data_IF_174387241221
#
_entry.id   IF_174387241221
#
_cell.length_a   1.000
_cell.length_b   1.000
_cell.length_c   1.000
_cell.angle_alpha   90.00
_cell.angle_beta   90.00
_cell.angle_gamma   90.00
#
_symmetry.space_group_name_H-M   'P 1'
#
loop_
_entity.id
_entity.type
_entity.pdbx_description
1 polymer ?
#
# COMPACT_ATOMS: atom_id res chain seq x y z
N UNK A 1 -38.18 -48.42 -44.49
CA UNK A 1 -37.41 -47.96 -43.05
C UNK A 1 -36.07 -46.50 -43.46
N UNK A 2 -36.74 -46.11 -42.50
CA UNK A 2 -36.06 -44.37 -42.88
C UNK A 2 -34.60 -44.93 -42.12
N UNK A 3 -33.67 -44.46 -42.57
CA UNK A 3 -32.42 -43.78 -41.97
C UNK A 3 -32.16 -42.77 -41.70
N UNK A 4 -32.19 -42.55 -40.28
CA UNK A 4 -32.13 -41.53 -39.00
C UNK A 4 -30.38 -40.56 -39.59
N UNK A 5 -30.06 -39.38 -40.02
CA UNK A 5 -29.12 -39.23 -39.48
C UNK A 5 -28.70 -38.88 -38.82
N UNK A 6 -27.54 -38.86 -37.79
CA UNK A 6 -27.64 -38.54 -36.19
C UNK A 6 -26.09 -37.64 -36.76
N UNK A 7 -26.99 -36.08 -36.66
CA UNK A 7 -25.83 -35.06 -36.70
C UNK A 7 -24.94 -34.95 -35.38
N UNK A 8 -23.68 -34.79 -35.08
CA UNK A 8 -23.02 -34.85 -33.62
C UNK A 8 -23.10 -33.45 -32.98
N UNK A 9 -23.57 -33.48 -31.92
CA UNK A 9 -23.74 -32.03 -31.13
C UNK A 9 -22.41 -31.73 -30.66
N UNK A 10 -22.30 -30.53 -31.24
CA UNK A 10 -20.75 -29.71 -30.81
C UNK A 10 -21.42 -29.09 -29.52
N UNK A 11 -20.71 -29.47 -28.44
CA UNK A 11 -20.58 -28.97 -27.11
C UNK A 11 -20.27 -27.33 -27.10
N UNK A 12 -20.74 -26.32 -27.42
CA UNK A 12 -20.12 -24.95 -27.46
C UNK A 12 -19.87 -24.80 -26.36
N UNK A 13 -18.23 -23.65 -26.18
CA UNK A 13 -17.95 -24.31 -24.85
C UNK A 13 -18.93 -22.90 -23.88
N UNK A 14 -18.67 -22.96 -23.12
CA UNK A 14 -19.39 -22.06 -21.75
C UNK A 14 -18.00 -20.88 -21.53
N UNK A 15 -18.08 -19.51 -22.65
CA UNK A 15 -17.09 -18.81 -22.48
C UNK A 15 -17.47 -17.94 -21.48
N UNK A 16 -16.46 -17.43 -20.30
CA UNK A 16 -16.43 -16.62 -19.22
C UNK A 16 -16.97 -15.21 -19.41
N UNK A 17 -18.37 -15.09 -19.24
CA UNK A 17 -19.11 -13.69 -18.66
C UNK A 17 -19.10 -13.07 -17.43
N UNK A 18 -18.06 -13.23 -16.52
CA UNK A 18 -17.46 -12.88 -15.66
C UNK A 18 -16.43 -11.79 -15.63
N UNK A 19 -15.68 -12.08 -16.89
CA UNK A 19 -14.37 -11.40 -16.96
C UNK A 19 -14.59 -9.55 -17.71
N UNK A 20 -15.67 -9.46 -18.52
CA UNK A 20 -16.57 -8.35 -19.05
C UNK A 20 -16.68 -7.30 -18.42
N UNK A 21 -17.53 -7.17 -17.44
CA UNK A 21 -17.68 -6.22 -16.26
C UNK A 21 -16.30 -5.65 -14.95
N UNK A 22 -15.51 -6.54 -14.94
CA UNK A 22 -14.20 -6.43 -14.08
C UNK A 22 -13.54 -5.44 -14.98
N UNK A 23 -12.79 -6.11 -16.25
CA UNK A 23 -12.26 -5.54 -17.15
C UNK A 23 -12.67 -3.74 -17.72
N UNK A 24 -14.13 -4.03 -17.73
CA UNK A 24 -14.68 -1.96 -17.63
C UNK A 24 -14.50 -1.57 -16.55
N UNK A 25 -14.45 -1.83 -14.91
CA UNK A 25 -14.57 -1.36 -14.23
C UNK A 25 -12.34 -1.07 -14.32
N UNK A 26 -11.40 -1.81 -14.35
CA UNK A 26 -10.73 -1.05 -14.11
C UNK A 26 -9.81 0.18 -15.13
N UNK A 27 -10.18 -0.45 -16.52
CA UNK A 27 -10.18 0.92 -17.41
C UNK A 27 -11.04 2.02 -17.34
N UNK A 28 -12.33 2.00 -16.58
CA UNK A 28 -13.16 2.90 -16.27
C UNK A 28 -12.29 4.03 -14.87
N UNK A 29 -11.84 3.04 -14.45
CA UNK A 29 -11.09 3.80 -12.72
C UNK A 29 -9.51 4.67 -13.26
N UNK A 30 -9.15 4.13 -14.39
CA UNK A 30 -7.42 4.74 -14.71
C UNK A 30 -8.09 5.58 -15.79
N UNK A 31 -9.24 5.79 -16.46
CA UNK A 31 -9.36 6.82 -17.21
C UNK A 31 -10.00 8.13 -16.30
N UNK A 32 -10.80 7.54 -15.05
CA UNK A 32 -11.49 8.95 -14.18
C UNK A 32 -10.31 9.13 -13.59
N UNK A 33 -9.04 8.49 -13.10
CA UNK A 33 -7.82 8.64 -12.31
C UNK A 33 -7.53 9.80 -12.93
N UNK A 34 -6.93 9.33 -14.63
CA UNK A 34 -5.97 9.77 -15.52
C UNK A 34 -6.79 11.03 -15.68
N UNK A 35 -8.18 11.46 -16.34
CA UNK A 35 -8.99 12.79 -16.02
C UNK A 35 -8.46 13.60 -14.90
N UNK A 36 -8.36 13.18 -13.55
CA UNK A 36 -8.80 13.68 -12.70
C UNK A 36 -7.07 14.20 -11.84
N UNK A 37 -6.21 13.10 -12.50
CA UNK A 37 -4.90 12.90 -11.52
C UNK A 37 -4.07 13.97 -12.45
N UNK A 38 -4.13 13.55 -13.79
CA UNK A 38 -2.62 14.31 -14.24
C UNK A 38 -2.64 15.40 -14.79
N UNK A 39 -3.66 16.36 -14.68
CA UNK A 39 -3.47 17.90 -14.26
C UNK A 39 -3.12 18.76 -13.45
N UNK A 40 -2.76 17.93 -12.06
CA UNK A 40 -2.28 18.41 -10.69
C UNK A 40 -0.43 17.26 -10.59
N UNK A 41 -0.52 16.40 -11.33
CA UNK A 41 1.04 16.06 -11.22
C UNK A 41 1.16 14.94 -11.74
N UNK A 42 2.75 14.38 -11.74
CA UNK A 42 2.76 12.27 -12.14
C UNK A 42 1.89 11.47 -11.16
N UNK A 43 2.28 10.55 -11.50
CA UNK A 43 1.88 9.16 -10.68
C UNK A 43 2.79 8.40 -11.20
N UNK A 44 3.53 7.39 -10.03
CA UNK A 44 5.03 6.67 -10.58
C UNK A 44 4.75 5.46 -10.49
N UNK A 45 3.59 4.67 -10.02
CA UNK A 45 2.72 3.49 -9.98
C UNK A 45 1.65 3.39 -9.44
N UNK A 46 1.47 2.21 -8.79
CA UNK A 46 0.23 1.53 -7.64
C UNK A 46 0.69 0.79 -6.88
N UNK A 47 0.13 0.60 -5.23
CA UNK A 47 0.57 -0.34 -4.56
C UNK A 47 -0.54 -0.84 -3.85
N UNK A 48 -0.92 -1.90 -4.32
CA UNK A 48 -1.77 -2.79 -3.62
C UNK A 48 -1.63 -3.12 -2.27
N UNK A 49 -2.30 -3.26 -0.98
CA UNK A 49 -2.30 -3.47 0.33
C UNK A 49 -3.67 -4.32 0.57
N UNK A 50 -3.08 -5.87 1.51
CA UNK A 50 -4.19 -6.40 2.25
C UNK A 50 -4.04 -6.67 3.29
N UNK A 51 -4.57 -7.00 4.51
CA UNK A 51 -4.24 -7.08 5.66
C UNK A 51 -4.91 -8.41 6.42
N UNK A 52 -3.78 -9.09 6.90
CA UNK A 52 -3.87 -10.10 6.98
C UNK A 52 -3.96 -10.21 8.66
N UNK A 53 -4.61 -11.42 9.37
CA UNK A 53 -5.17 -11.80 10.33
C UNK A 53 -3.26 -12.05 10.95
N UNK A 54 -2.57 -11.00 11.87
CA UNK A 54 -1.58 -11.02 12.79
C UNK A 54 -0.94 -12.49 12.84
N UNK A 55 -1.57 -13.33 13.73
CA UNK A 55 -1.74 -14.79 13.93
C UNK A 55 -0.79 -15.71 12.91
N UNK A 56 -1.39 -15.08 11.69
CA UNK A 56 -0.65 -15.69 10.15
C UNK A 56 0.86 -15.41 10.40
N UNK A 57 1.10 -14.57 10.70
CA UNK A 57 3.12 -14.11 10.68
C UNK A 57 3.29 -13.54 12.30
N UNK A 58 3.01 -14.69 13.03
CA UNK A 58 3.70 -14.49 14.15
C UNK A 58 5.38 -15.02 14.72
N UNK A 59 5.91 -15.85 14.00
CA UNK A 59 6.82 -15.84 13.56
C UNK A 59 7.36 -15.21 11.60
N UNK A 60 7.53 -14.00 12.06
CA UNK A 60 8.23 -13.35 10.52
C UNK A 60 9.10 -14.37 9.46
N UNK A 61 9.92 -14.61 10.27
CA UNK A 61 11.02 -15.48 9.57
C UNK A 61 10.38 -16.77 9.31
N UNK A 62 9.76 -17.43 9.63
CA UNK A 62 9.11 -18.64 8.97
C UNK A 62 7.63 -18.52 8.10
N UNK A 63 6.86 -17.75 9.30
CA UNK A 63 5.63 -17.63 8.58
C UNK A 63 5.44 -16.77 7.17
N UNK A 64 5.95 -15.68 6.99
CA UNK A 64 5.80 -15.20 5.85
C UNK A 64 6.26 -15.96 4.82
N UNK A 65 7.03 -16.89 4.46
CA UNK A 65 7.37 -18.12 3.49
C UNK A 65 6.26 -18.99 3.23
N UNK A 66 5.52 -19.70 4.38
CA UNK A 66 4.51 -19.86 4.10
C UNK A 66 2.91 -18.91 3.69
N UNK A 67 2.77 -17.99 4.02
CA UNK A 67 1.94 -16.60 3.99
C UNK A 67 2.29 -16.68 2.28
N UNK A 68 2.95 -16.87 2.16
CA UNK A 68 3.68 -16.36 0.51
C UNK A 68 3.55 -17.50 -0.23
N UNK A 69 3.91 -18.71 0.05
CA UNK A 69 3.19 -19.91 -0.69
C UNK A 69 1.57 -19.71 -0.63
N UNK A 70 1.09 -19.58 0.38
CA UNK A 70 -0.29 -19.63 -0.35
C UNK A 70 -0.63 -18.75 -1.49
N UNK A 71 -0.47 -17.57 -1.11
CA UNK A 71 -0.30 -16.86 -1.90
C UNK A 71 0.13 -17.23 -3.65
N UNK A 72 1.14 -17.32 -3.38
CA UNK A 72 1.47 -17.79 -4.84
C UNK A 72 0.91 -19.01 -5.48
N UNK A 73 0.46 -20.06 -4.63
CA UNK A 73 0.05 -21.19 -5.50
C UNK A 73 -1.37 -20.30 -5.60
N UNK A 74 -2.31 -19.34 -4.99
CA UNK A 74 -3.66 -19.37 -5.71
C UNK A 74 -3.10 -18.16 -6.71
N UNK A 75 -1.94 -17.17 -7.28
CA UNK A 75 -1.78 -16.43 -8.20
C UNK A 75 -1.22 -17.57 -9.48
N UNK A 76 -0.64 -18.41 -9.51
CA UNK A 76 -0.06 -19.37 -10.42
C UNK A 76 -1.51 -20.10 -10.97
N UNK A 77 -2.28 -20.35 -9.79
CA UNK A 77 -3.66 -21.01 -10.17
C UNK A 77 -4.54 -19.95 -10.90
N UNK A 78 -4.19 -18.92 -11.10
CA UNK A 78 -4.93 -17.49 -11.47
C UNK A 78 -4.42 -16.79 -12.65
N UNK A 79 -3.26 -17.71 -13.14
CA UNK A 79 -2.64 -17.53 -14.64
C UNK A 79 -1.86 -16.55 -14.33
N UNK A 80 -1.22 -15.81 -13.36
CA UNK A 80 -0.45 -14.87 -12.18
C UNK A 80 1.02 -15.37 -12.09
N UNK A 81 2.08 -15.72 -13.19
CA UNK A 81 3.32 -16.52 -12.86
C UNK A 81 4.56 -15.77 -11.39
N UNK A 82 4.74 -16.16 -10.26
CA UNK A 82 4.90 -15.99 -8.96
C UNK A 82 6.11 -16.49 -8.97
N UNK A 83 7.36 -16.22 -8.36
CA UNK A 83 8.79 -16.35 -7.95
C UNK A 83 9.28 -16.04 -6.20
N UNK A 84 9.34 -16.99 -5.94
CA UNK A 84 10.16 -16.93 -4.37
C UNK A 84 11.48 -15.63 -4.27
N UNK A 85 11.52 -15.70 -3.52
CA UNK A 85 13.07 -14.43 -3.55
C UNK A 85 13.95 -15.17 -3.12
N UNK A 86 15.22 -15.30 -3.74
CA UNK A 86 16.17 -16.37 -3.69
C UNK A 86 16.48 -16.46 -1.70
N UNK A 87 16.69 -15.20 -1.05
CA UNK A 87 16.65 -15.41 0.38
C UNK A 87 15.93 -14.56 0.98
N UNK A 88 15.23 -14.41 1.82
CA UNK A 88 14.41 -13.53 2.72
C UNK A 88 15.29 -13.28 3.90
N UNK A 89 15.38 -11.24 3.11
CA UNK A 89 15.80 -10.56 4.35
C UNK A 89 15.09 -10.15 5.39
N UNK A 90 15.07 -10.34 6.27
CA UNK A 90 13.78 -9.60 7.32
C UNK A 90 14.77 -8.26 7.88
N UNK A 91 13.79 -7.35 7.35
CA UNK A 91 14.21 -5.90 8.45
C UNK A 91 12.78 -5.83 9.44
N UNK A 92 13.68 -4.88 10.62
CA UNK A 92 12.68 -4.65 11.52
C UNK A 92 13.07 -3.23 11.97
N UNK A 93 11.89 -2.49 12.22
CA UNK A 93 12.28 -0.81 12.63
C UNK A 93 10.99 -0.37 13.64
N UNK A 94 10.89 0.70 13.68
CA UNK A 94 9.92 1.75 13.99
C UNK A 94 8.90 2.34 13.19
N UNK A 95 7.63 2.68 13.11
CA UNK A 95 7.15 3.66 12.10
C UNK A 95 6.12 4.63 13.21
N UNK A 96 6.92 5.68 13.44
CA UNK A 96 6.56 6.73 14.48
C UNK A 96 5.72 7.72 13.54
N UNK A 97 3.93 7.43 13.74
CA UNK A 97 3.22 8.54 12.40
C UNK A 97 2.84 9.73 14.03
N UNK A 98 3.63 11.08 13.49
CA UNK A 98 3.41 12.06 14.16
C UNK A 98 2.26 12.94 13.74
N UNK A 99 1.49 13.15 15.07
CA UNK A 99 0.43 14.25 14.48
C UNK A 99 -0.12 15.05 15.86
N UNK A 100 -1.16 15.58 15.85
CA UNK A 100 -1.63 16.21 17.22
C UNK A 100 -2.57 15.08 17.83
N UNK A 101 -2.91 15.20 19.21
CA UNK A 101 -3.87 14.25 19.45
C UNK A 101 -5.41 14.30 19.02
N UNK A 102 -5.68 15.06 18.64
CA UNK A 102 -7.13 15.59 17.73
C UNK A 102 -6.40 15.54 15.84
N UNK A 103 -5.52 14.57 15.92
CA UNK A 103 -5.28 13.91 14.09
C UNK A 103 -5.50 15.66 13.40
N UNK A 104 -4.87 16.62 13.79
CA UNK A 104 -5.00 18.10 13.21
C UNK A 104 -4.47 17.78 11.66
N UNK A 105 -2.95 17.14 11.54
CA UNK A 105 -1.73 17.14 10.29
C UNK A 105 -2.89 16.07 9.16
N UNK A 106 -3.39 15.33 10.11
CA UNK A 106 -4.19 14.04 9.20
C UNK A 106 -5.77 15.23 8.50
N UNK A 107 -6.25 15.58 9.46
CA UNK A 107 -7.27 16.53 9.17
C UNK A 107 -7.10 17.87 7.59
N UNK A 108 -5.59 18.09 7.88
CA UNK A 108 -4.81 19.00 7.23
C UNK A 108 -4.90 18.37 5.96
N UNK A 109 -4.39 17.20 5.87
CA UNK A 109 -4.38 16.40 4.49
C UNK A 109 -2.51 16.24 4.39
N UNK A 110 -1.98 15.94 5.61
CA UNK A 110 -0.48 15.61 5.97
C UNK A 110 -0.28 14.40 6.69
N UNK A 111 0.62 14.24 6.38
CA UNK A 111 1.15 12.50 7.42
C UNK A 111 2.61 12.76 7.63
N UNK A 112 2.96 12.96 8.67
CA UNK A 112 4.41 12.80 9.12
C UNK A 112 4.48 11.65 9.37
N UNK A 113 5.91 10.82 9.06
CA UNK A 113 6.10 9.60 9.46
C UNK A 113 7.53 9.60 9.85
N UNK A 114 8.28 9.25 10.74
CA UNK A 114 9.56 8.87 10.82
C UNK A 114 9.83 8.01 10.97
N UNK A 115 10.66 6.77 10.19
CA UNK A 115 10.86 5.26 10.21
C UNK A 115 12.58 4.98 10.70
N UNK A 116 12.66 4.46 11.94
CA UNK A 116 13.69 4.08 12.18
C UNK A 116 13.87 2.69 12.22
N UNK A 117 14.59 2.33 11.39
CA UNK A 117 15.47 0.89 11.01
C UNK A 117 16.62 0.82 11.73
N UNK A 118 16.22 -0.91 12.59
CA UNK A 118 17.47 -1.47 13.47
C UNK A 118 18.01 -2.52 12.39
N UNK A 119 19.16 -2.64 12.49
CA UNK A 119 20.43 -3.34 12.09
C UNK A 119 20.99 -3.87 13.23
N UNK A 120 20.97 -5.20 13.97
CA UNK A 120 21.67 -5.81 14.74
C UNK A 120 21.44 -4.88 16.28
N UNK A 121 20.00 -4.42 16.52
CA UNK A 121 19.50 -3.86 17.53
C UNK A 121 19.71 -2.11 17.49
N UNK A 122 21.02 -1.76 16.41
CA UNK A 122 21.49 -0.41 16.43
C UNK A 122 20.84 -0.03 15.71
N UNK A 123 20.09 1.62 15.93
CA UNK A 123 19.21 2.58 14.88
C UNK A 123 19.98 2.96 13.93
N UNK A 124 19.43 3.13 13.00
CA UNK A 124 20.46 3.70 11.48
C UNK A 124 20.22 5.38 11.81
N UNK A 125 21.02 5.57 11.32
CA UNK A 125 21.13 6.80 11.39
C UNK A 125 22.14 7.79 10.32
N UNK A 126 21.47 8.54 9.62
CA UNK A 126 20.41 9.74 9.64
C UNK A 126 18.70 8.40 9.55
N UNK A 127 18.22 9.09 10.25
CA UNK A 127 16.56 8.45 10.03
C UNK A 127 16.17 8.93 8.88
N UNK A 128 14.86 8.07 7.96
CA UNK A 128 14.17 8.11 6.95
C UNK A 128 13.07 8.58 7.55
N UNK A 129 12.55 10.21 7.23
CA UNK A 129 11.66 11.19 7.72
C UNK A 129 10.88 11.19 6.47
N UNK A 130 9.74 10.30 6.34
CA UNK A 130 8.54 10.83 5.17
C UNK A 130 7.67 11.91 5.52
N UNK A 131 7.33 12.88 4.62
CA UNK A 131 6.14 13.69 4.53
C UNK A 131 5.20 13.40 2.84
N UNK A 132 4.15 13.08 3.79
CA UNK A 132 3.21 12.90 3.03
C UNK A 132 1.50 13.65 2.95
N UNK A 133 1.37 14.15 1.53
CA UNK A 133 -0.25 14.59 1.69
C UNK A 133 -1.05 13.23 0.75
N UNK A 134 -2.59 13.39 1.72
CA UNK A 134 -3.47 12.02 1.03
C UNK A 134 -4.56 12.41 2.00
N UNK A 135 -5.97 11.60 1.56
CA UNK A 135 -7.25 12.04 1.82
C UNK A 135 -7.65 13.68 1.80
N UNK A 136 -7.27 14.43 0.97
CA UNK A 136 -7.99 15.26 0.18
C UNK A 136 -8.40 14.90 -1.81
N UNK A 137 -8.41 16.62 -2.19
CA UNK A 137 -8.40 15.96 -3.52
C UNK A 137 -7.03 16.09 -4.43
N UNK A 138 -7.14 15.34 -5.81
CA UNK A 138 -6.38 15.57 -6.55
C UNK A 138 -5.54 16.83 -6.40
N UNK A 139 -6.03 17.45 -6.86
CA UNK A 139 -5.26 19.49 -6.64
C UNK A 139 -4.66 19.25 -5.26
N UNK A 140 -5.29 19.15 -4.37
CA UNK A 140 -4.35 19.20 -3.30
C UNK A 140 -3.14 18.22 -2.76
N UNK A 141 -3.64 16.89 -3.34
CA UNK A 141 -2.70 16.09 -2.80
C UNK A 141 -1.14 15.96 -4.10
N UNK A 142 -1.69 16.13 -5.42
CA UNK A 142 -0.26 16.11 -6.59
C UNK A 142 -0.25 17.44 -6.77
N UNK A 143 -0.53 18.05 -6.54
CA UNK A 143 -0.35 20.20 -6.48
C UNK A 143 -0.07 20.47 -5.43
N UNK A 144 0.38 19.87 -4.23
CA UNK A 144 1.30 20.24 -3.18
C UNK A 144 2.90 19.51 -3.69
N UNK A 145 4.05 20.62 -3.89
CA UNK A 145 5.47 21.10 -3.84
C UNK A 145 5.90 19.68 -3.28
N UNK A 146 5.78 19.37 -2.77
CA UNK A 146 6.74 18.79 -1.18
C UNK A 146 8.08 19.11 -1.54
N UNK A 147 8.74 20.54 -2.01
CA UNK A 147 9.99 20.25 -1.95
C UNK A 147 10.72 20.45 -0.93
N UNK A 148 12.11 19.74 -0.83
CA UNK A 148 12.63 19.95 0.40
C UNK A 148 13.79 21.40 0.40
N UNK A 149 14.23 21.52 1.65
CA UNK A 149 15.38 22.77 1.76
C UNK A 149 16.09 22.18 2.46
N UNK A 150 17.43 22.49 2.66
CA UNK A 150 18.77 21.98 3.38
C UNK A 150 18.34 20.11 3.68
N UNK A 151 18.37 19.51 2.99
CA UNK A 151 18.26 18.21 3.14
C UNK A 151 17.48 17.39 1.27
N UNK A 152 18.26 16.40 0.80
CA UNK A 152 17.79 16.24 -0.78
C UNK A 152 16.93 15.31 -0.59
N UNK A 153 15.89 14.97 -1.37
CA UNK A 153 14.84 14.37 -0.75
C UNK A 153 14.45 13.43 -2.10
N UNK A 154 13.67 12.57 -2.05
CA UNK A 154 12.98 11.60 -2.97
C UNK A 154 10.87 12.04 -2.91
N UNK A 155 11.01 12.52 -4.17
CA UNK A 155 9.75 12.91 -3.98
C UNK A 155 8.82 11.55 -5.40
N UNK A 156 7.92 11.44 -4.87
CA UNK A 156 7.49 10.35 -5.72
C UNK A 156 5.74 10.39 -5.17
N UNK A 157 5.23 9.79 -6.02
CA UNK A 157 3.37 9.66 -5.71
C UNK A 157 2.70 8.41 -6.40
N UNK A 158 1.89 7.73 -5.92
CA UNK A 158 1.61 6.43 -6.00
C UNK A 158 -0.27 6.16 -6.02
N UNK A 159 -0.79 5.36 -7.16
CA UNK A 159 -2.29 5.15 -6.15
C UNK A 159 -2.17 4.21 -5.58
N UNK A 160 -2.89 4.30 -4.54
CA UNK A 160 -3.26 3.16 -3.69
C UNK A 160 -4.59 2.26 -3.43
N UNK A 161 -4.53 1.42 -4.28
CA UNK A 161 -5.77 0.89 -4.80
C UNK A 161 -6.72 -0.20 -3.62
N UNK A 162 -7.79 0.05 -3.30
CA UNK A 162 -8.41 -1.16 -2.34
C UNK A 162 -10.02 -1.21 -2.97
N UNK A 163 -10.44 -2.35 -2.08
CA UNK A 163 -11.72 -2.29 -2.55
C UNK A 163 -12.94 -0.97 -1.79
N UNK A 164 -13.74 -0.64 -2.31
CA UNK A 164 -14.76 0.14 -1.95
C UNK A 164 -16.23 -0.35 -1.74
N UNK A 165 -17.23 0.89 -1.67
CA UNK A 165 -18.50 -0.12 -1.07
C UNK A 165 -19.28 -1.17 -2.52
N UNK A 166 -19.58 -1.91 -1.91
CA UNK A 166 -20.27 -3.20 -2.88
C UNK A 166 -19.04 -3.75 -3.49
N UNK A 167 -17.53 -3.69 -3.16
CA UNK A 167 -16.70 -4.33 -3.72
C UNK A 167 -15.96 -4.32 -5.04
N UNK A 168 -16.54 -2.61 -5.36
CA UNK A 168 -15.77 -1.89 -6.53
C UNK A 168 -14.37 -1.32 -5.59
N UNK A 169 -12.93 -1.52 -7.28
CA UNK A 169 -11.97 -1.05 -6.54
C UNK A 169 -12.04 0.63 -6.80
N UNK A 170 -11.48 1.14 -5.75
CA UNK A 170 -11.12 2.23 -6.09
C UNK A 170 -10.12 2.79 -5.41
N UNK A 171 -9.65 4.12 -5.72
CA UNK A 171 -8.42 4.61 -5.87
C UNK A 171 -7.97 5.62 -4.41
N UNK A 172 -6.96 5.75 -3.89
CA UNK A 172 -6.24 6.97 -3.40
C UNK A 172 -5.10 7.48 -3.32
N UNK A 173 -5.15 8.16 -4.19
CA UNK A 173 -3.73 9.01 -4.71
C UNK A 173 -2.68 9.50 -3.35
N UNK A 174 -1.68 9.01 -3.15
CA UNK A 174 -0.88 9.69 -2.23
C UNK A 174 0.32 10.39 -2.62
N UNK A 175 1.24 11.64 -2.27
CA UNK A 175 2.05 11.88 -2.74
C UNK A 175 3.08 12.00 -1.74
N UNK A 176 4.16 11.66 -1.68
CA UNK A 176 5.40 11.88 -0.68
C UNK A 176 6.77 12.41 -1.28
N UNK A 177 7.43 12.74 -0.11
CA UNK A 177 8.92 12.99 0.05
C UNK A 177 9.36 12.23 1.44
N UNK A 178 10.95 11.70 0.81
CA UNK A 178 11.45 11.05 1.44
C UNK A 178 12.62 11.49 1.94
N UNK A 179 13.37 11.78 3.23
CA UNK A 179 14.22 12.81 3.60
C UNK A 179 15.12 12.20 4.38
N UNK A 180 16.49 12.02 5.09
CA UNK A 180 17.19 11.94 5.86
C UNK A 180 17.62 13.21 6.49
N UNK A 181 17.36 12.51 7.98
CA UNK A 181 17.75 13.56 9.21
C UNK A 181 18.02 13.00 10.15
N UNK A 182 19.11 13.39 10.98
CA UNK A 182 19.47 12.94 12.10
C UNK A 182 18.60 12.68 13.50
N UNK A 183 18.23 12.30 14.29
CA UNK A 183 17.57 12.86 15.27
C UNK A 183 17.48 14.01 15.70
N UNK A 184 18.87 14.60 15.82
CA UNK A 184 18.86 16.51 16.77
C UNK A 184 18.45 17.39 16.03
N UNK A 185 18.12 16.89 15.02
CA UNK A 185 17.30 18.12 13.91
C UNK A 185 15.82 18.30 14.21
N UNK A 186 15.26 17.39 15.08
CA UNK A 186 13.98 17.03 15.77
C UNK A 186 13.68 16.89 16.58
N UNK A 187 14.25 16.91 17.73
CA UNK A 187 14.60 16.73 19.27
C UNK A 187 12.90 17.25 19.93
N UNK A 188 12.60 18.22 19.57
CA UNK A 188 11.59 18.92 20.36
C UNK A 188 10.23 18.89 19.60
N UNK A 189 10.31 17.66 18.66
CA UNK A 189 8.98 17.13 18.22
C UNK A 189 7.84 18.02 17.99
N UNK A 190 8.35 19.31 17.16
CA UNK A 190 7.43 20.14 16.93
C UNK A 190 7.19 20.10 15.29
N UNK A 191 6.40 20.20 14.67
CA UNK A 191 5.71 21.25 13.48
C UNK A 191 7.11 21.94 12.57
N UNK A 192 7.16 22.80 13.53
CA UNK A 192 8.45 23.61 12.90
C UNK A 192 9.59 23.27 12.66
N UNK A 193 10.14 22.25 13.34
CA UNK A 193 11.37 21.24 12.71
C UNK A 193 11.21 20.44 12.01
N UNK A 194 10.29 20.14 11.34
CA UNK A 194 9.76 18.99 9.89
C UNK A 194 9.72 20.55 8.98
N UNK A 195 9.17 21.41 9.05
CA UNK A 195 8.24 22.53 8.35
C UNK A 195 9.66 22.98 7.91
N UNK A 196 10.81 23.20 8.38
CA UNK A 196 12.38 23.47 7.99
C UNK A 196 12.77 22.93 6.75
N UNK A 197 12.48 21.73 6.77
CA UNK A 197 13.08 20.84 5.52
C UNK A 197 11.65 20.99 4.52
N UNK A 198 10.50 20.78 4.74
CA UNK A 198 9.68 20.53 3.88
C UNK A 198 8.35 21.64 3.75
N UNK A 199 8.56 22.99 3.65
CA UNK A 199 8.29 24.52 4.04
C UNK A 199 6.50 23.41 3.83
N UNK A 200 5.77 23.13 2.89
CA UNK A 200 4.14 22.92 2.47
C UNK A 200 3.44 22.41 4.11
N UNK A 201 4.23 21.76 4.65
CA UNK A 201 4.09 21.79 6.03
C UNK A 201 2.96 23.18 6.55
N UNK A 202 3.36 23.99 5.83
CA UNK A 202 2.92 25.27 6.76
C UNK A 202 1.28 25.72 6.46
N UNK A 203 1.02 24.61 4.75
CA UNK A 203 -0.45 24.48 4.65
C UNK A 203 -1.40 24.43 5.17
N UNK A 204 -0.87 23.53 6.85
CA UNK A 204 -2.06 22.71 7.28
C UNK A 204 -3.01 23.64 8.55
N UNK A 205 -2.21 24.82 8.42
CA UNK A 205 -2.25 25.82 9.13
C UNK A 205 -2.09 25.61 10.59
N UNK A 206 -1.19 24.82 10.93
CA UNK A 206 -0.64 24.79 12.66
C UNK A 206 0.55 25.47 12.72
N UNK A 207 0.05 25.99 13.73
CA UNK A 207 1.62 26.73 14.69
C UNK A 207 3.02 25.61 14.45
N UNK A 208 4.19 26.47 14.37
CA UNK A 208 5.40 26.12 14.11
C UNK A 208 6.03 24.86 15.51
N UNK A 209 5.26 26.07 16.34
CA UNK A 209 5.98 25.42 17.59
C UNK A 209 4.26 24.17 18.12
N UNK A 210 3.60 23.96 17.43
CA UNK A 210 2.68 22.86 17.57
C UNK A 210 3.82 21.43 18.17
N UNK A 211 3.48 20.79 19.24
CA UNK A 211 4.03 19.51 19.55
C UNK A 211 3.36 18.37 18.87
N UNK A 212 3.85 17.40 18.57
CA UNK A 212 3.76 16.55 17.63
C UNK A 212 3.70 15.44 18.58
N UNK A 213 2.81 14.38 18.46
CA UNK A 213 2.96 13.03 19.77
C UNK A 213 3.23 11.78 18.36
N UNK A 214 4.01 11.07 18.60
CA UNK A 214 4.46 9.78 18.24
C UNK A 214 2.97 8.78 18.16
N UNK A 215 2.91 8.15 17.26
CA UNK A 215 1.98 6.55 17.23
C UNK A 215 2.87 6.10 16.87
N UNK A 216 3.42 5.10 17.73
CA UNK A 216 4.37 4.61 17.33
C UNK A 216 3.39 2.96 16.60
N UNK A 217 4.27 2.55 16.02
CA UNK A 217 4.02 0.64 15.19
C UNK A 217 5.39 -0.02 14.70
N UNK A 218 5.68 -1.21 15.91
CA UNK A 218 7.11 -1.83 15.94
C UNK A 218 6.58 -2.85 15.00
N UNK A 219 7.52 -2.53 13.31
CA UNK A 219 7.25 -3.63 12.35
C UNK A 219 8.84 -4.42 12.11
N UNK A 220 8.07 -5.68 11.27
CA UNK A 220 9.02 -6.47 10.81
C UNK A 220 8.54 -6.68 9.12
N UNK A 221 9.62 -6.60 8.58
CA UNK A 221 9.54 -7.11 7.07
C UNK A 221 9.83 -7.82 6.20
N UNK A 222 9.51 -8.23 5.30
CA UNK A 222 10.25 -8.53 4.38
C UNK A 222 10.21 -8.67 2.93
N UNK A 223 10.36 -8.67 1.45
CA UNK A 223 10.16 -9.02 0.23
C UNK A 223 9.89 -10.90 0.16
N UNK A 224 8.85 -11.28 -0.10
CA UNK A 224 9.08 -12.52 0.03
C UNK A 224 9.05 -13.07 -1.52
N UNK A 225 8.66 -12.70 -2.29
CA UNK A 225 8.57 -12.59 -4.04
C UNK A 225 8.53 -12.10 -5.31
N UNK A 226 8.27 -12.20 -6.33
CA UNK A 226 7.86 -11.54 -7.16
C UNK A 226 6.57 -11.83 -7.72
N UNK A 227 6.24 -11.24 -8.51
CA UNK A 227 4.37 -11.76 -9.29
C UNK A 227 4.93 -10.54 -10.58
N UNK A 228 4.66 -11.62 -11.50
CA UNK A 228 4.47 -10.60 -13.09
C UNK A 228 2.42 -10.25 -13.31
N UNK A 229 2.88 -9.19 -13.48
CA UNK A 229 1.26 -8.23 -13.70
C UNK A 229 1.38 -8.10 -15.65
N UNK A 230 0.91 -8.82 -16.18
CA UNK A 230 1.49 -8.23 -17.49
C UNK A 230 2.43 -8.60 -17.87
N UNK A 231 3.13 -7.14 -18.42
CA UNK A 231 4.37 -6.84 -18.85
C UNK A 231 5.66 -5.97 -17.98
N UNK A 232 4.76 -6.15 -17.11
CA UNK A 232 6.10 -5.87 -15.63
C UNK A 232 5.57 -6.71 -14.21
N UNK A 233 7.03 -6.56 -13.23
CA UNK A 233 7.22 -7.33 -12.37
C UNK A 233 6.78 -6.44 -11.12
N UNK A 234 5.89 -7.10 -10.01
CA UNK A 234 5.65 -6.37 -8.94
C UNK A 234 6.39 -7.04 -7.68
N UNK A 235 6.95 -6.52 -6.95
CA UNK A 235 7.62 -7.10 -5.42
C UNK A 235 6.64 -7.18 -4.65
N UNK A 236 6.45 -8.86 -3.98
CA UNK A 236 5.71 -8.71 -3.02
C UNK A 236 5.90 -9.02 -1.44
N UNK A 237 5.84 -8.30 -0.77
CA UNK A 237 5.88 -7.99 0.76
C UNK A 237 4.85 -8.20 1.57
N UNK A 238 5.79 -8.79 2.39
CA UNK A 238 5.07 -9.01 3.89
C UNK A 238 5.17 -7.66 5.51
N UNK A 239 4.82 -7.44 6.03
CA UNK A 239 5.28 -6.62 6.98
C UNK A 239 4.20 -6.61 8.28
N UNK A 240 4.62 -7.06 9.34
CA UNK A 240 3.86 -7.36 9.94
C UNK A 240 3.67 -5.83 11.25
N UNK A 241 2.88 -5.51 12.06
CA UNK A 241 2.67 -4.67 12.93
C UNK A 241 2.20 -4.97 14.35
N UNK A 242 3.38 -4.21 15.43
CA UNK A 242 3.04 -4.78 16.59
C UNK A 242 2.72 -3.43 17.27
N UNK A 243 2.43 -3.66 18.93
CA UNK A 243 1.85 -2.14 19.51
C UNK A 243 3.36 -2.20 20.26
N UNK A 244 3.78 -3.06 20.62
CA UNK A 244 4.80 -3.23 21.70
C UNK A 244 6.46 -3.58 20.92
N UNK A 245 7.76 -3.46 21.37
CA UNK A 245 8.71 -4.31 20.69
C UNK A 245 8.75 -5.58 21.15
N UNK A 246 9.04 -6.53 20.33
CA UNK A 246 8.56 -8.06 20.25
C UNK A 246 7.30 -8.34 20.37
N UNK A 247 6.38 -7.50 21.02
CA UNK A 247 5.08 -8.34 20.85
C UNK A 247 4.38 -9.09 19.45
N UNK A 248 3.54 -9.69 20.12
CA UNK A 248 2.59 -10.27 18.90
C UNK A 248 2.17 -9.08 18.12
N UNK A 249 2.16 -9.75 16.87
CA UNK A 249 1.70 -8.79 15.48
C UNK A 249 0.00 -8.78 16.02
N UNK A 250 -0.33 -7.09 15.58
CA UNK A 250 -1.81 -7.19 15.68
C UNK A 250 -2.50 -6.98 14.43
N UNK A 251 -1.76 -7.00 13.15
CA UNK A 251 -2.09 -7.57 11.83
C UNK A 251 -0.32 -7.74 11.26
N UNK A 252 -0.77 -8.37 9.76
CA UNK A 252 0.25 -8.94 8.77
C UNK A 252 -0.55 -7.97 7.52
N UNK A 253 0.72 -7.13 6.57
CA UNK A 253 -0.03 -6.30 5.44
C UNK A 253 0.71 -7.65 4.26
N UNK A 254 0.23 -7.79 3.02
CA UNK A 254 0.81 -7.94 2.09
C UNK A 254 0.92 -6.55 1.83
N UNK A 255 1.83 -6.25 0.62
CA UNK A 255 1.78 -5.34 -0.93
C UNK A 255 2.01 -6.16 -1.85
N UNK A 256 1.58 -5.61 -3.02
CA UNK A 256 2.83 -5.78 -4.41
C UNK A 256 2.28 -4.34 -4.85
N UNK A 257 3.17 -4.22 -5.98
CA UNK A 257 2.97 -2.90 -6.88
C UNK A 257 4.03 -3.17 -7.96
N UNK A 258 3.51 -2.09 -8.48
CA UNK A 258 4.95 -1.76 -9.54
C UNK A 258 5.01 0.24 -9.16
N UNK A 259 5.92 0.27 -9.53
CA UNK A 259 6.51 1.83 -9.49
C UNK A 259 7.71 2.11 -10.53
N UNK A 260 8.13 3.34 -10.52
CA UNK A 260 9.15 3.86 -11.61
C UNK A 260 8.60 3.92 -13.21
N UNK A 261 6.95 3.92 -12.86
CA UNK A 261 6.44 4.15 -13.82
C UNK A 261 5.33 5.28 -14.66
N UNK A 262 5.32 5.40 -15.73
CA UNK A 262 4.11 6.65 -16.05
C UNK A 262 2.84 5.52 -15.89
N UNK A 263 1.81 5.77 -14.89
CA UNK A 263 0.79 5.21 -14.53
C UNK A 263 -0.45 5.57 -15.89
N UNK A 264 -0.21 6.76 -16.31
CA UNK A 264 -1.30 7.52 -16.80
C UNK A 264 -0.92 6.53 -18.72
N UNK A 265 0.42 5.73 -18.68
CA UNK A 265 0.37 5.25 -20.30
C UNK A 265 0.56 3.74 -19.55
N UNK A 266 -0.44 3.04 -18.28
CA UNK A 266 -0.10 1.84 -18.59
C UNK A 266 -1.13 1.50 -17.76
N UNK A 267 -2.74 1.59 -18.05
CA UNK A 267 -4.02 1.12 -18.16
C UNK A 267 -3.84 -0.41 -17.56
N UNK A 268 -2.60 -1.77 -18.40
CA UNK A 268 -2.84 -2.86 -18.36
C UNK A 268 -2.20 -3.27 -17.30
N UNK A 269 -1.24 -2.42 -16.54
CA UNK A 269 -0.89 -2.57 -15.41
C UNK A 269 -2.42 -2.60 -13.92
N UNK A 270 -2.91 -1.39 -14.42
CA UNK A 270 -3.84 -1.17 -13.49
C UNK A 270 -4.52 -2.22 -13.56
N UNK A 271 -4.92 -2.83 -14.80
CA UNK A 271 -5.57 -3.82 -15.04
C UNK A 271 -5.59 -5.29 -15.04
N UNK A 272 -4.53 -5.53 -14.21
CA UNK A 272 -3.55 -6.77 -14.48
C UNK A 272 -3.15 -6.75 -12.55
N UNK A 273 -3.29 -5.56 -11.70
CA UNK A 273 -3.05 -5.62 -10.55
C UNK A 273 -4.60 -5.63 -9.80
N UNK A 274 -5.87 -4.88 -10.31
CA UNK A 274 -6.91 -5.39 -10.32
C UNK A 274 -7.68 -6.78 -10.47
N UNK A 275 -6.74 -7.41 -11.13
CA UNK A 275 -7.11 -8.69 -11.28
C UNK A 275 -6.70 -9.57 -10.33
N UNK A 276 -5.40 -9.14 -10.73
CA UNK A 276 -4.67 -10.24 -9.15
C UNK A 276 -5.60 -9.64 -7.46
N UNK A 277 -5.92 -8.66 -7.39
CA UNK A 277 -6.60 -8.24 -6.44
C UNK A 277 -7.78 -9.63 -6.42
N UNK A 278 -8.57 -9.22 -7.32
CA UNK A 278 -9.90 -10.33 -7.27
C UNK A 278 -9.87 -11.65 -7.37
N UNK A 279 -8.93 -12.17 -8.36
CA UNK A 279 -8.76 -13.46 -8.27
C UNK A 279 -7.75 -14.14 -7.12
N UNK A 280 -6.92 -13.61 -6.69
CA UNK A 280 -6.16 -14.33 -5.64
C UNK A 280 -6.16 -13.74 -4.10
N UNK A 281 -6.45 -12.41 -4.28
CA UNK A 281 -6.35 -11.76 -2.74
C UNK A 281 -7.98 -12.31 -2.11
N UNK A 282 -8.71 -12.10 -3.22
CA UNK A 282 -10.38 -12.95 -2.95
C UNK A 282 -10.11 -14.31 -3.10
N UNK A 283 -9.40 -14.59 -2.82
CA UNK A 283 -9.83 -16.31 -3.02
C UNK A 283 -10.04 -17.00 -2.05
N UNK A 284 -10.57 -17.87 -1.73
CA UNK A 284 -11.04 -18.26 -0.39
C UNK A 284 -10.03 -18.87 0.56
N UNK A 285 -8.89 -19.56 -0.33
CA UNK A 285 -7.83 -19.40 0.65
C UNK A 285 -6.76 -18.23 0.94
N UNK A 286 -6.90 -16.92 0.70
CA UNK A 286 -6.25 -16.06 1.07
C UNK A 286 -7.22 -15.40 2.11
N UNK A 287 -8.49 -15.38 1.70
CA UNK A 287 -9.40 -14.56 2.63
C UNK A 287 -9.91 -15.72 3.86
N UNK A 288 -9.33 -16.54 4.07
CA UNK A 288 -9.04 -17.42 5.37
C UNK A 288 -8.26 -16.73 6.22
N UNK A 289 -7.07 -16.09 5.63
CA UNK A 289 -5.95 -15.35 6.05
C UNK A 289 -6.35 -13.90 6.83
N UNK A 290 -7.48 -13.39 6.12
CA UNK A 290 -7.90 -11.82 5.91
C UNK A 290 -7.98 -11.28 7.96
N UNK A 291 -7.84 -10.25 8.20
CA UNK A 291 -7.87 -10.01 9.63
C UNK A 291 -9.54 -9.28 9.39
N UNK A 292 -10.59 -10.38 10.73
CA UNK A 292 -11.98 -10.47 10.36
C UNK A 292 -12.09 -8.86 10.97
N UNK A 293 -13.14 -8.16 10.31
CA UNK A 293 -13.30 -6.93 11.05
C UNK A 293 -12.75 -5.65 10.34
N UNK A 294 -11.88 -5.51 9.39
CA UNK A 294 -10.55 -4.83 9.21
C UNK A 294 -11.02 -3.57 8.36
N UNK A 295 -12.12 -3.93 7.51
CA UNK A 295 -13.24 -3.12 6.67
C UNK A 295 -13.76 -1.81 7.38
N UNK A 296 -14.10 -2.21 8.96
CA UNK A 296 -14.33 -0.93 9.79
C UNK A 296 -13.03 -0.02 10.17
N UNK A 297 -12.14 -0.07 8.88
CA UNK A 297 -11.14 0.28 9.73
C UNK A 297 -10.62 1.40 7.98
N UNK A 298 -11.73 1.02 7.36
CA UNK A 298 -11.41 1.76 5.75
C UNK A 298 -10.29 1.05 5.26
N UNK A 299 -9.41 -0.04 5.65
CA UNK A 299 -8.05 -0.19 4.82
C UNK A 299 -6.66 0.38 5.81
N UNK A 300 -6.85 1.33 6.87
CA UNK A 300 -6.11 1.83 7.69
C UNK A 300 -5.52 1.22 8.69
N UNK A 301 -4.11 0.50 8.51
CA UNK A 301 -3.27 0.25 9.86
C UNK A 301 -3.06 1.45 10.49
N UNK A 302 -3.31 2.44 10.40
CA UNK A 302 -3.24 3.59 11.64
C UNK A 302 -4.34 3.87 12.14
N UNK A 303 -5.61 3.97 11.45
CA UNK A 303 -6.40 3.49 12.07
C UNK A 303 -6.72 2.75 12.91
N UNK A 304 -6.13 1.72 12.61
CA UNK A 304 -6.01 0.08 13.82
C UNK A 304 -5.53 0.27 14.83
N UNK A 305 -4.25 0.96 14.71
CA UNK A 305 -3.13 1.56 15.63
C UNK A 305 -3.82 2.57 16.41
N UNK A 306 -4.62 3.08 16.06
CA UNK A 306 -5.08 4.20 16.63
C UNK A 306 -6.28 3.63 17.85
N UNK A 307 -6.98 2.76 17.33
CA UNK A 307 -8.23 2.31 17.35
C UNK A 307 -9.29 2.86 17.70
N UNK A 308 -8.95 3.51 16.34
CA UNK A 308 -10.42 4.71 15.48
C UNK A 308 -11.12 4.00 14.69
N UNK A 309 -12.26 4.10 14.68
CA UNK A 309 -12.90 2.87 13.33
C UNK A 309 -13.51 4.16 12.37
N UNK A 310 -13.88 3.91 11.14
CA UNK A 310 -14.11 4.32 10.35
C UNK A 310 -15.27 5.97 10.82
#
# INVERSE_FOLDING_TARGET
>A
MRKMVAIPFAVAGAFVLASSSALAGAQQRHAANSQLWKPHGEVSGAEYKFQLDGKYCADPAQDFKKVWAVIRTEAEKAGFPATDIKKLKLRQGTKDYLDTPADALKHAGFIVRVNTRYEDGIAENPLRVSVKTSGKDAAFVLGTSLFTRGAKGKISAEDNPSLGQGGVMVSNVEKGVDLKLAPSQFEGMTLGEFTRYVPDLKKSGLPGNTKLEATRAYYRSATVGKITLGMGEAEAKLETWSRTAGGAPMLCEFSYGYEDVDYFKTPELVEAGDAFYRKVVLSPAVREMQLPGFEKFGGSKTRLLRNQPL
#
